data_IF_702496870277
#
_entry.id   IF_702496870277
#
_cell.length_a   1.000
_cell.length_b   1.000
_cell.length_c   1.000
_cell.angle_alpha   90.00
_cell.angle_beta   90.00
_cell.angle_gamma   90.00
#
_symmetry.space_group_name_H-M   'P 1'
#
loop_
_entity.id
_entity.type
_entity.pdbx_description
1 polymer ?
#
# COMPACT_ATOMS: atom_id res chain seq x y z
N UNK A 1 15.67 -25.96 9.44
CA UNK A 1 15.06 -25.36 8.24
C UNK A 1 13.24 -25.34 8.28
N UNK A 2 12.72 -26.18 8.02
CA UNK A 2 11.20 -26.52 8.84
C UNK A 2 11.10 -25.61 10.15
N UNK A 3 11.36 -25.39 10.78
CA UNK A 3 11.03 -24.32 12.25
C UNK A 3 11.65 -22.60 12.32
N UNK A 4 11.86 -22.90 11.61
CA UNK A 4 12.97 -22.04 11.02
C UNK A 4 11.78 -20.88 10.01
N UNK A 5 11.12 -21.83 9.00
CA UNK A 5 9.98 -21.42 8.22
C UNK A 5 8.77 -21.06 8.76
N UNK A 6 8.73 -22.02 10.07
CA UNK A 6 7.28 -21.80 10.87
C UNK A 6 7.15 -20.73 11.58
N UNK A 7 8.46 -20.21 12.35
CA UNK A 7 8.53 -18.89 12.62
C UNK A 7 8.37 -17.66 12.00
N UNK A 8 8.99 -17.98 10.49
CA UNK A 8 8.94 -16.81 9.64
C UNK A 8 7.51 -16.85 9.35
N UNK A 9 6.85 -17.52 9.05
CA UNK A 9 5.43 -17.40 8.45
C UNK A 9 4.89 -17.32 10.39
N UNK A 10 4.81 -17.50 11.28
CA UNK A 10 4.09 -16.74 12.26
C UNK A 10 4.68 -15.77 12.49
N UNK A 11 5.87 -14.93 12.53
CA UNK A 11 6.23 -13.39 12.89
C UNK A 11 5.40 -12.91 11.62
N UNK A 12 5.37 -12.99 10.23
CA UNK A 12 4.36 -12.41 8.70
C UNK A 12 2.98 -12.50 9.40
N UNK A 13 2.49 -13.55 10.10
CA UNK A 13 0.62 -13.71 10.29
C UNK A 13 1.07 -12.94 11.69
N UNK A 14 1.56 -13.16 12.87
CA UNK A 14 1.84 -11.95 13.78
C UNK A 14 1.34 -10.77 13.45
N UNK A 15 2.56 -10.15 12.11
CA UNK A 15 2.20 -9.06 11.89
C UNK A 15 1.07 -8.93 10.80
N UNK A 16 0.49 -9.45 9.78
CA UNK A 16 -0.97 -9.23 9.21
C UNK A 16 -1.85 -9.85 10.49
N UNK A 17 -1.99 -10.37 11.28
CA UNK A 17 -3.04 -10.29 12.45
C UNK A 17 -2.97 -9.18 13.23
N UNK A 18 -2.08 -8.80 13.73
CA UNK A 18 -1.30 -7.31 14.60
C UNK A 18 -2.46 -6.20 13.35
N UNK A 19 -2.20 -6.27 12.12
CA UNK A 19 -3.20 -5.54 11.31
C UNK A 19 -4.89 -5.69 11.09
N UNK A 20 -5.36 -6.53 12.26
CA UNK A 20 -6.75 -6.99 11.87
C UNK A 20 -7.56 -6.86 13.14
N UNK A 21 -6.88 -6.29 14.69
CA UNK A 21 -8.18 -6.54 15.51
C UNK A 21 -8.06 -5.83 16.79
N UNK A 22 -9.30 -4.46 17.48
CA UNK A 22 -9.18 -4.04 18.68
C UNK A 22 -10.69 -3.07 18.96
N UNK A 23 -11.18 -3.19 20.10
CA UNK A 23 -11.71 -1.97 20.60
C UNK A 23 -11.79 -1.29 22.07
N UNK A 24 -12.23 -0.13 21.98
CA UNK A 24 -12.43 1.03 23.34
C UNK A 24 -11.33 1.19 24.52
N UNK A 25 -11.04 1.91 24.65
CA UNK A 25 -10.89 2.91 26.16
C UNK A 25 -10.43 4.10 26.45
N UNK A 26 -10.71 4.74 27.04
CA UNK A 26 -10.73 6.57 27.94
C UNK A 26 -9.17 7.26 28.16
N UNK A 27 -8.10 6.37 27.93
CA UNK A 27 -6.98 6.72 27.37
C UNK A 27 -5.78 6.16 26.34
N UNK A 28 -5.56 7.13 25.81
CA UNK A 28 -5.43 7.13 24.28
C UNK A 28 -4.02 6.08 24.36
N UNK A 29 -3.91 4.89 24.07
CA UNK A 29 -2.78 4.47 23.42
C UNK A 29 -1.82 5.12 22.81
N UNK A 30 -1.56 6.34 21.86
CA UNK A 30 -1.27 7.47 21.48
C UNK A 30 -0.49 8.20 22.33
N UNK A 31 -0.74 8.25 23.44
CA UNK A 31 -0.01 8.62 24.87
C UNK A 31 0.98 8.15 25.15
N UNK A 32 1.58 6.84 24.60
CA UNK A 32 2.80 6.13 24.77
C UNK A 32 4.05 6.84 23.70
N UNK A 33 3.34 7.29 22.50
CA UNK A 33 4.56 7.76 21.97
C UNK A 33 4.90 8.86 22.00
N UNK A 34 6.47 9.10 22.22
CA UNK A 34 6.81 10.12 22.24
C UNK A 34 7.46 11.10 21.97
N UNK A 35 7.12 12.43 21.38
CA UNK A 35 7.36 13.77 20.48
C UNK A 35 8.15 13.41 19.38
N UNK A 36 9.62 12.32 19.89
CA UNK A 36 10.68 12.30 18.96
C UNK A 36 10.65 11.09 18.13
N UNK A 37 9.67 10.43 18.04
CA UNK A 37 8.84 9.23 17.40
C UNK A 37 8.96 9.34 15.93
N UNK A 38 9.21 9.15 14.97
CA UNK A 38 9.58 9.05 13.78
C UNK A 38 8.11 8.46 13.00
N UNK A 39 7.34 7.26 13.52
CA UNK A 39 6.74 6.56 12.80
C UNK A 39 5.66 6.35 14.16
N UNK A 40 4.55 5.69 14.36
CA UNK A 40 3.37 5.61 15.16
C UNK A 40 2.60 4.79 14.08
N UNK A 41 1.77 3.80 14.08
CA UNK A 41 0.79 2.88 13.63
C UNK A 41 0.14 2.44 14.44
N UNK A 42 -1.78 2.85 14.78
CA UNK A 42 -2.20 2.37 15.78
C UNK A 42 -3.88 1.23 14.99
N UNK A 43 -4.04 0.88 15.38
CA UNK A 43 -5.25 -0.26 14.94
C UNK A 43 -5.90 -0.42 15.88
N UNK A 44 -7.24 0.14 15.95
CA UNK A 44 -8.64 0.42 16.89
C UNK A 44 -9.64 -0.88 16.62
N UNK A 45 -10.21 -1.12 17.54
CA UNK A 45 -11.58 -1.52 17.36
C UNK A 45 -11.31 -3.02 16.71
N UNK A 46 -10.52 -3.73 16.63
CA UNK A 46 -10.19 -4.45 15.48
C UNK A 46 -11.05 -6.12 15.50
N UNK A 47 -11.64 -5.75 16.82
CA UNK A 47 -12.89 -7.39 16.84
C UNK A 47 -13.71 -6.85 16.10
N UNK A 48 -14.66 -5.71 15.90
CA UNK A 48 -15.91 -5.68 15.21
C UNK A 48 -15.18 -5.18 13.64
N UNK A 49 -14.04 -4.46 13.26
CA UNK A 49 -13.51 -4.08 12.11
C UNK A 49 -12.88 -5.82 11.63
N UNK A 50 -12.53 -6.76 12.40
CA UNK A 50 -12.38 -7.65 11.31
C UNK A 50 -13.27 -8.84 10.67
N UNK A 51 -14.64 -8.60 11.51
CA UNK A 51 -15.67 -9.12 10.59
C UNK A 51 -16.27 -7.92 9.46
N UNK A 52 -15.92 -7.12 9.43
CA UNK A 52 -16.31 -6.33 8.61
C UNK A 52 -14.70 -6.02 7.32
N UNK A 53 -13.82 -6.65 7.54
CA UNK A 53 -12.77 -7.13 6.54
C UNK A 53 -12.94 -8.49 5.73
N UNK A 54 -13.41 -9.27 6.66
CA UNK A 54 -14.34 -10.50 5.94
C UNK A 54 -14.64 -10.44 5.18
N UNK A 55 -15.58 -9.14 4.97
CA UNK A 55 -16.54 -8.49 3.46
C UNK A 55 -15.51 -8.71 2.50
N UNK A 56 -14.23 -7.82 2.65
CA UNK A 56 -13.87 -7.34 1.66
C UNK A 56 -12.83 -8.64 0.59
N UNK A 57 -13.60 -8.87 -0.32
CA UNK A 57 -12.96 -10.10 -1.60
C UNK A 57 -11.51 -10.43 -1.46
N UNK A 58 -10.86 -9.35 -1.07
CA UNK A 58 -9.30 -9.17 -1.01
C UNK A 58 -8.84 -10.22 0.47
N UNK A 59 -9.27 -9.63 1.43
CA UNK A 59 -8.72 -10.05 2.73
C UNK A 59 -9.71 -11.36 3.02
N UNK A 60 -11.03 -11.69 2.50
CA UNK A 60 -11.48 -13.03 2.66
C UNK A 60 -11.40 -13.60 1.63
N UNK A 61 -9.88 -13.60 0.35
CA UNK A 61 -9.13 -14.57 0.28
C UNK A 61 -8.29 -14.99 0.93
N UNK A 62 -7.33 -13.79 1.51
CA UNK A 62 -6.17 -14.03 2.34
C UNK A 62 -6.66 -14.66 3.55
N UNK A 63 -7.77 -14.43 4.35
CA UNK A 63 -7.82 -14.97 5.60
C UNK A 63 -8.64 -16.67 5.77
N UNK A 64 -9.34 -16.68 4.94
CA UNK A 64 -10.24 -18.09 4.53
C UNK A 64 -9.46 -19.33 4.00
N UNK A 65 -10.26 -20.24 4.65
CA UNK A 65 -9.10 -21.79 4.40
C UNK A 65 -9.55 -22.32 2.94
N UNK A 66 -10.38 -21.63 1.70
CA UNK A 66 -11.36 -21.72 0.76
C UNK A 66 -9.91 -20.23 -0.40
N UNK A 67 -8.80 -19.51 0.54
CA UNK A 67 -8.03 -19.22 0.13
C UNK A 67 -7.11 -19.37 0.98
N UNK A 68 -5.81 -18.60 0.97
CA UNK A 68 -4.56 -18.97 1.55
C UNK A 68 -4.82 -19.28 2.93
N UNK A 69 -5.89 -19.22 3.75
CA UNK A 69 -6.07 -19.97 5.12
C UNK A 69 -5.20 -19.40 6.16
N UNK A 70 -4.87 -18.27 6.35
CA UNK A 70 -4.29 -17.49 7.37
C UNK A 70 -4.81 -17.38 8.82
N UNK A 71 -6.23 -17.25 8.88
CA UNK A 71 -6.94 -17.51 9.63
C UNK A 71 -6.91 -19.09 10.57
N UNK A 72 -7.20 -20.32 10.04
CA UNK A 72 -6.69 -21.33 10.26
C UNK A 72 -5.55 -21.51 10.70
N UNK A 73 -4.19 -21.56 9.71
CA UNK A 73 -3.10 -21.52 10.14
C UNK A 73 -2.76 -20.93 11.60
N UNK A 74 -3.10 -19.30 11.72
CA UNK A 74 -3.05 -18.80 12.67
C UNK A 74 -3.75 -19.63 14.44
N UNK A 75 -4.58 -20.24 13.99
CA UNK A 75 -5.59 -20.90 14.80
C UNK A 75 -4.60 -22.20 15.40
N UNK A 76 -4.24 -22.65 14.31
CA UNK A 76 -3.40 -23.94 14.99
C UNK A 76 -2.61 -23.87 15.60
N UNK A 77 -1.50 -23.01 14.91
CA UNK A 77 -0.55 -22.54 16.19
C UNK A 77 -1.11 -21.40 17.61
N UNK A 78 -1.81 -21.32 17.62
CA UNK A 78 -2.31 -21.02 18.63
C UNK A 78 -2.48 -22.32 19.76
N UNK A 79 -3.58 -23.12 18.83
CA UNK A 79 -3.80 -24.50 19.72
C UNK A 79 -1.85 -25.56 20.09
N UNK A 80 -1.41 -25.20 18.90
CA UNK A 80 -0.27 -26.28 19.75
C UNK A 80 0.40 -25.13 20.51
N UNK A 81 0.49 -24.05 20.62
CA UNK A 81 0.88 -23.15 21.92
C UNK A 81 -0.01 -23.80 23.43
N UNK A 82 -1.43 -23.92 23.19
CA UNK A 82 -1.81 -24.08 23.76
C UNK A 82 -1.39 -25.63 24.54
N UNK A 83 -1.29 -26.39 23.58
CA UNK A 83 -1.12 -28.11 24.22
C UNK A 83 0.15 -28.10 25.04
N UNK A 84 1.39 -27.51 24.54
CA UNK A 84 3.05 -27.24 24.72
C UNK A 84 2.92 -26.85 26.26
N UNK A 85 2.07 -25.35 26.33
CA UNK A 85 2.40 -24.63 27.47
C UNK A 85 1.56 -24.46 28.55
N UNK A 86 -0.38 -24.70 27.92
CA UNK A 86 -0.84 -24.59 28.96
C UNK A 86 -2.23 -23.25 28.79
N UNK A 87 -1.15 -22.60 27.92
CA UNK A 87 -1.91 -20.93 27.60
C UNK A 87 -2.65 -20.79 26.53
N UNK A 88 -3.87 -20.78 27.01
CA UNK A 88 -5.25 -20.38 26.29
C UNK A 88 -5.04 -19.53 25.49
N UNK A 89 -5.48 -19.15 23.99
CA UNK A 89 -5.82 -19.12 22.51
C UNK A 89 -6.16 -17.44 22.89
N UNK A 90 -7.47 -17.77 24.00
CA UNK A 90 -8.17 -16.52 24.21
C UNK A 90 -7.53 -15.25 24.77
N UNK A 91 -6.58 -15.58 25.50
CA UNK A 91 -5.21 -14.22 25.78
C UNK A 91 -4.33 -13.33 24.57
N UNK A 92 -4.40 -13.91 23.87
CA UNK A 92 -4.04 -13.50 22.11
C UNK A 92 -5.13 -13.04 22.03
N UNK A 93 -6.27 -13.53 21.66
CA UNK A 93 -7.83 -12.77 21.06
C UNK A 93 -8.10 -11.84 22.06
N UNK A 94 -7.81 -11.47 23.48
CA UNK A 94 -8.22 -10.31 24.41
C UNK A 94 -7.26 -9.58 24.05
N UNK A 95 -5.72 -9.82 23.61
CA UNK A 95 -5.24 -8.38 23.17
C UNK A 95 -5.55 -8.11 22.24
N UNK A 96 -5.36 -9.14 21.10
CA UNK A 96 -6.06 -8.58 19.64
C UNK A 96 -6.96 -7.36 19.47
N UNK A 97 -8.25 -8.14 20.82
CA UNK A 97 -9.53 -7.08 20.89
C UNK A 97 -9.44 -5.57 21.15
N UNK A 98 -8.26 -5.29 21.85
CA UNK A 98 -8.06 -3.81 22.37
C UNK A 98 -7.23 -3.20 21.36
N UNK A 99 -7.33 -1.81 21.56
CA UNK A 99 -6.24 -0.99 20.59
C UNK A 99 -4.57 -1.18 20.30
N UNK A 100 -4.10 -1.68 19.29
CA UNK A 100 -2.81 -1.92 19.60
C UNK A 100 -1.54 -0.93 19.11
N UNK A 101 -0.75 -0.38 19.12
CA UNK A 101 -0.10 0.76 19.27
C UNK A 101 1.24 -0.16 18.57
N UNK A 102 2.04 0.17 17.77
CA UNK A 102 3.52 -0.11 17.29
C UNK A 102 3.74 1.86 17.21
N UNK A 103 5.12 2.17 17.65
CA UNK A 103 5.64 2.97 17.32
C UNK A 103 7.40 2.61 17.21
N UNK A 104 8.31 3.57 16.34
CA UNK A 104 9.17 3.56 16.15
C UNK A 104 10.13 5.04 15.59
N UNK A 105 11.60 4.67 16.38
CA UNK A 105 12.45 5.76 15.76
C UNK A 105 13.27 5.38 14.94
N UNK A 106 13.95 6.20 14.13
CA UNK A 106 14.87 5.91 13.05
C UNK A 106 14.60 4.61 12.13
N UNK A 107 13.41 4.50 12.08
CA UNK A 107 12.65 3.30 10.81
C UNK A 107 12.69 4.00 9.50
N UNK A 108 12.98 3.08 8.85
CA UNK A 108 12.69 3.69 6.76
C UNK A 108 11.95 2.23 6.93
N UNK A 109 10.24 3.04 5.92
CA UNK A 109 9.46 1.70 5.85
C UNK A 109 9.20 2.28 4.17
N UNK A 110 10.14 1.38 3.47
CA UNK A 110 9.20 1.13 1.80
C UNK A 110 8.05 0.38 1.64
N UNK A 111 7.15 1.19 1.41
CA UNK A 111 5.59 0.46 0.98
C UNK A 111 5.45 -0.46 -0.34
N UNK A 112 6.61 -0.68 -1.46
CA UNK A 112 6.91 -0.59 -2.34
C UNK A 112 7.45 -2.48 -2.23
N UNK A 113 8.23 -2.94 -1.19
CA UNK A 113 8.75 -4.00 -0.97
C UNK A 113 7.38 -4.54 0.32
N UNK A 114 6.82 -4.07 0.95
CA UNK A 114 5.49 -4.55 1.18
C UNK A 114 4.94 -5.14 0.59
N UNK A 115 4.11 -4.84 -0.65
CA UNK A 115 3.54 -5.01 -1.66
C UNK A 115 4.54 -6.03 -2.66
N UNK A 116 5.35 -5.72 -2.76
CA UNK A 116 5.93 -6.81 -3.20
C UNK A 116 6.36 -8.36 -2.66
N UNK A 117 5.73 -8.46 -1.29
CA UNK A 117 6.22 -9.58 -0.66
C UNK A 117 7.24 -10.14 -0.70
N UNK A 118 7.99 -9.66 -0.10
CA UNK A 118 9.58 -10.00 -0.63
C UNK A 118 9.98 -10.20 1.28
N UNK A 119 9.96 -11.83 1.24
CA UNK A 119 9.98 -12.24 2.83
C UNK A 119 11.59 -11.66 3.17
N UNK A 120 12.28 -11.67 2.18
CA UNK A 120 13.92 -10.67 3.06
C UNK A 120 13.64 -9.76 3.86
N UNK A 121 13.13 -8.87 3.05
CA UNK A 121 12.59 -7.42 3.32
C UNK A 121 12.00 -7.07 4.65
N UNK A 122 11.26 -8.19 5.06
CA UNK A 122 10.61 -8.47 6.52
C UNK A 122 11.43 -8.66 7.75
N UNK A 123 12.31 -9.42 7.03
CA UNK A 123 13.46 -10.14 7.94
C UNK A 123 14.68 -8.67 8.52
N UNK A 124 14.79 -8.38 8.00
CA UNK A 124 16.00 -7.09 7.65
C UNK A 124 15.01 -6.12 8.57
N UNK A 125 13.56 -5.69 8.05
CA UNK A 125 12.79 -4.94 8.76
C UNK A 125 12.74 -5.36 9.59
N UNK A 126 12.48 -6.31 10.47
CA UNK A 126 12.16 -6.58 11.97
C UNK A 126 13.24 -6.25 13.01
N UNK A 127 14.61 -6.51 12.20
CA UNK A 127 15.84 -6.65 12.94
C UNK A 127 16.42 -5.03 12.77
N UNK A 128 16.11 -4.14 11.93
CA UNK A 128 15.96 -2.56 12.25
C UNK A 128 14.97 -2.32 12.53
N UNK A 129 14.18 -2.64 13.79
CA UNK A 129 13.11 -1.97 13.86
C UNK A 129 13.34 -2.37 15.54
N UNK A 130 13.67 -3.48 15.84
CA UNK A 130 14.01 -4.12 16.95
C UNK A 130 14.20 -2.93 18.47
N UNK A 131 15.27 -2.35 18.29
CA UNK A 131 15.99 -1.66 19.23
C UNK A 131 15.77 -0.04 19.69
N UNK A 132 14.89 0.04 18.34
CA UNK A 132 14.47 1.73 19.16
C UNK A 132 12.40 2.12 18.78
N UNK A 133 12.08 0.87 18.87
CA UNK A 133 10.48 0.14 18.95
C UNK A 133 9.79 -0.23 20.01
N UNK A 134 8.79 0.13 20.23
CA UNK A 134 7.94 -0.90 21.03
C UNK A 134 6.20 -1.10 20.56
N UNK A 135 5.64 -2.22 21.21
CA UNK A 135 4.39 -2.81 20.47
C UNK A 135 3.57 -2.36 22.22
N UNK A 136 2.33 -1.75 21.74
CA UNK A 136 1.45 -1.74 23.50
C UNK A 136 0.24 -2.53 22.72
N UNK A 137 -0.62 -3.04 23.52
CA UNK A 137 -1.85 -3.19 23.79
C UNK A 137 -1.94 -3.74 24.98
N UNK A 138 -3.65 -3.75 25.47
CA UNK A 138 -4.35 -4.11 26.98
C UNK A 138 -4.06 -5.31 26.97
N UNK A 139 -3.59 -6.64 28.00
CA UNK A 139 -4.16 -7.72 28.55
C UNK A 139 -4.55 -7.79 29.48
N UNK A 140 -5.62 -8.59 30.02
CA UNK A 140 -5.66 -9.38 31.47
C UNK A 140 -4.79 -10.16 31.97
N UNK A 141 -3.78 -10.50 30.92
CA UNK A 141 -3.32 -11.56 31.87
C UNK A 141 -1.99 -11.98 31.20
N UNK A 142 -1.12 -10.86 31.56
CA UNK A 142 0.77 -10.55 31.16
C UNK A 142 1.75 -11.83 31.01
N UNK A 143 1.63 -12.31 32.17
CA UNK A 143 2.63 -13.59 32.51
C UNK A 143 2.03 -14.59 31.67
N UNK A 144 0.69 -14.80 31.12
CA UNK A 144 0.51 -15.90 30.66
C UNK A 144 0.62 -15.52 28.92
N UNK A 145 -0.04 -14.54 28.76
CA UNK A 145 0.87 -13.80 27.39
C UNK A 145 2.53 -13.62 27.23
N UNK A 146 3.57 -13.42 28.05
CA UNK A 146 4.64 -13.57 27.78
C UNK A 146 5.31 -14.96 27.87
N UNK A 147 4.86 -15.48 28.53
CA UNK A 147 4.74 -17.19 28.19
C UNK A 147 3.86 -17.92 26.98
N UNK A 148 3.13 -17.40 26.16
CA UNK A 148 2.88 -17.85 25.17
C UNK A 148 3.64 -17.07 23.75
N UNK A 149 3.98 -15.96 23.99
CA UNK A 149 4.52 -15.00 23.22
C UNK A 149 6.10 -16.14 22.85
N UNK A 150 7.25 -16.30 24.56
CA UNK A 150 8.09 -16.95 24.09
C UNK A 150 8.17 -18.14 23.97
N UNK A 151 6.93 -18.86 23.80
CA UNK A 151 6.64 -20.18 22.87
C UNK A 151 6.84 -19.61 21.58
N UNK A 152 6.16 -18.79 21.33
CA UNK A 152 5.87 -18.87 19.53
C UNK A 152 7.34 -17.98 18.79
N UNK A 153 8.13 -17.44 19.70
CA UNK A 153 9.38 -17.06 19.75
C UNK A 153 10.63 -17.71 19.76
N UNK A 154 10.45 -19.34 20.29
CA UNK A 154 11.16 -20.20 20.57
C UNK A 154 12.59 -19.62 21.39
N UNK A 155 11.93 -18.59 22.87
CA UNK A 155 13.16 -18.14 23.60
C UNK A 155 12.70 -17.70 24.96
N UNK A 156 13.29 -18.01 25.90
CA UNK A 156 13.00 -17.77 27.42
C UNK A 156 12.52 -16.70 27.76
N UNK A 157 12.14 -16.44 28.54
CA UNK A 157 11.39 -15.70 29.80
C UNK A 157 11.78 -15.81 30.82
N UNK A 158 12.19 -14.10 30.97
CA UNK A 158 12.68 -13.74 32.89
C UNK A 158 11.72 -12.40 33.25
N UNK A 159 11.24 -12.92 34.49
CA UNK A 159 10.81 -12.10 35.26
C UNK A 159 11.38 -11.18 35.77
N UNK A 160 11.52 -9.84 35.56
CA UNK A 160 12.19 -8.73 36.32
C UNK A 160 11.51 -7.87 37.46
N UNK A 161 12.13 -7.18 37.91
CA UNK A 161 11.36 -6.33 39.13
C UNK A 161 10.19 -5.16 38.50
N UNK A 162 9.07 -5.01 39.50
CA UNK A 162 8.15 -3.82 38.92
C UNK A 162 7.50 -4.54 37.95
N UNK A 163 7.22 -6.27 37.73
CA UNK A 163 6.28 -6.44 36.73
C UNK A 163 6.73 -6.31 35.38
N UNK A 164 7.87 -6.32 35.40
CA UNK A 164 8.60 -6.42 34.06
C UNK A 164 9.17 -7.57 33.92
N UNK A 165 8.95 -8.24 32.06
CA UNK A 165 9.51 -9.30 31.67
C UNK A 165 11.00 -8.75 30.96
N UNK A 166 11.74 -9.96 30.62
CA UNK A 166 12.93 -10.09 29.09
C UNK A 166 12.30 -11.03 29.03
N UNK A 167 12.30 -11.20 27.29
CA UNK A 167 12.07 -12.10 26.48
C UNK A 167 13.18 -12.66 25.64
N UNK A 168 13.72 -13.71 25.96
CA UNK A 168 15.31 -13.46 25.37
C UNK A 168 16.30 -12.70 25.98
N UNK A 169 16.66 -12.50 24.89
CA UNK A 169 17.99 -11.68 25.40
C UNK A 169 17.88 -9.92 24.96
N UNK A 170 16.84 -9.43 24.74
CA UNK A 170 16.43 -8.22 23.77
C UNK A 170 14.93 -7.67 24.08
N UNK A 171 13.98 -8.58 24.60
CA UNK A 171 12.87 -7.65 24.02
C UNK A 171 12.40 -7.39 25.80
N UNK A 172 12.28 -6.23 26.30
CA UNK A 172 11.81 -5.55 27.45
C UNK A 172 10.36 -5.16 26.91
N UNK A 173 9.42 -6.47 28.32
CA UNK A 173 8.37 -5.64 28.84
C UNK A 173 7.69 -5.25 30.01
N UNK A 174 6.74 -4.42 29.80
CA UNK A 174 6.16 -3.55 31.17
C UNK A 174 4.65 -3.15 31.15
N UNK A 175 4.89 -2.51 32.18
CA UNK A 175 3.69 -1.76 32.06
C UNK A 175 3.63 -0.18 32.10
N UNK A 176 2.11 0.56 31.31
CA UNK A 176 2.05 1.88 31.13
C UNK A 176 0.94 2.15 31.59
N UNK A 177 0.23 2.47 32.79
CA UNK A 177 -1.32 2.12 33.42
C UNK A 177 -1.81 0.77 32.86
N UNK A 178 -2.87 0.92 31.90
CA UNK A 178 -3.53 -0.08 31.45
C UNK A 178 -3.15 -1.19 30.23
N UNK A 179 -1.79 -0.46 29.33
CA UNK A 179 -1.00 -0.77 28.41
C UNK A 179 0.07 -1.59 28.83
N UNK A 180 -0.33 -2.97 28.15
CA UNK A 180 1.33 -4.18 28.36
C UNK A 180 2.39 -3.40 27.19
N UNK A 181 3.11 -3.08 27.52
CA UNK A 181 4.29 -2.72 26.58
C UNK A 181 5.51 -3.81 26.07
N UNK A 182 5.65 -4.01 24.99
CA UNK A 182 7.06 -4.70 24.29
C UNK A 182 7.34 -4.08 24.00
N UNK A 183 9.37 -3.77 24.27
CA UNK A 183 10.28 -3.27 23.31
C UNK A 183 11.20 -3.57 23.36
N UNK A 184 12.16 -3.26 21.74
CA UNK A 184 13.28 -3.79 21.45
C UNK A 184 14.44 -3.47 22.30
N UNK A 185 14.41 -2.81 23.41
CA UNK A 185 15.37 -2.44 24.31
C UNK A 185 14.75 -2.15 25.99
N UNK A 186 15.58 -1.89 26.83
CA UNK A 186 15.34 -1.26 27.97
C UNK A 186 15.05 0.05 27.86
N UNK A 187 16.17 0.67 26.88
CA UNK A 187 15.71 2.12 26.85
C UNK A 187 14.46 2.69 26.27
N UNK A 188 13.72 1.81 25.25
CA UNK A 188 12.56 1.69 24.61
C UNK A 188 11.35 2.16 25.21
N UNK A 189 11.52 0.54 26.60
CA UNK A 189 10.65 0.51 27.26
C UNK A 189 10.15 1.80 28.12
N UNK A 190 11.68 2.39 28.75
CA UNK A 190 11.77 3.32 30.08
C UNK A 190 10.99 4.68 29.26
N UNK A 191 11.36 4.75 27.69
CA UNK A 191 11.02 5.61 27.18
C UNK A 191 9.55 5.86 27.24
N UNK A 192 9.01 4.48 26.98
CA UNK A 192 7.10 4.92 26.22
C UNK A 192 6.96 5.09 27.87
N UNK A 193 7.15 4.22 29.15
CA UNK A 193 6.57 4.17 30.28
C UNK A 193 6.81 5.63 30.90
N UNK A 194 7.50 6.27 30.40
CA UNK A 194 7.76 8.04 30.96
C UNK A 194 7.34 8.73 30.41
N UNK A 195 6.87 8.14 28.71
CA UNK A 195 6.20 9.30 27.83
C UNK A 195 4.81 9.03 28.68
N UNK A 196 4.40 8.07 28.81
CA UNK A 196 2.70 7.99 29.36
C UNK A 196 2.29 8.50 30.58
N UNK A 197 3.37 8.67 31.37
CA UNK A 197 3.17 9.12 32.83
C UNK A 197 3.50 11.03 32.73
N UNK A 198 4.15 11.73 31.41
CA UNK A 198 4.75 12.93 31.59
C UNK A 198 4.05 13.65 29.98
N UNK A 199 2.55 14.10 30.46
CA UNK A 199 1.91 15.03 28.81
C UNK A 199 2.84 15.74 28.36
N UNK A 200 3.52 16.55 28.57
CA UNK A 200 4.76 17.60 27.56
C UNK A 200 6.11 16.64 26.81
N UNK A 201 5.90 15.04 27.23
CA UNK A 201 6.49 14.02 26.43
C UNK A 201 6.56 13.45 25.18
N UNK A 202 4.29 13.88 25.32
CA UNK A 202 3.67 12.80 24.12
C UNK A 202 3.40 13.89 23.03
N UNK A 203 3.69 12.67 22.17
CA UNK A 203 3.29 13.33 20.58
C UNK A 203 2.25 13.62 20.30
N UNK A 204 1.08 12.96 20.52
CA UNK A 204 -0.52 13.72 20.59
C UNK A 204 -0.47 15.07 21.28
N UNK A 205 0.24 15.26 21.99
CA UNK A 205 -0.21 16.56 22.21
C UNK A 205 0.59 18.13 21.78
N UNK A 206 1.53 17.91 20.82
CA UNK A 206 2.18 18.21 20.14
C UNK A 206 1.38 19.41 19.16
N UNK A 207 0.38 18.74 18.71
CA UNK A 207 -0.29 19.00 17.90
C UNK A 207 -1.73 19.44 17.43
N UNK A 208 -2.22 19.78 17.53
CA UNK A 208 -4.33 19.72 17.13
C UNK A 208 -4.11 18.40 16.12
N UNK A 209 -3.45 18.19 15.28
CA UNK A 209 -3.46 17.40 14.49
C UNK A 209 -3.62 15.93 14.66
N UNK A 210 -3.27 15.67 16.21
CA UNK A 210 -3.46 14.04 16.46
C UNK A 210 -4.79 14.01 17.31
N UNK A 211 -5.06 15.04 17.56
CA UNK A 211 -6.62 15.34 18.19
C UNK A 211 -7.46 14.56 17.34
N UNK A 212 -7.47 14.58 16.32
CA UNK A 212 -8.25 13.87 15.13
C UNK A 212 -7.76 12.15 15.05
N UNK A 213 -6.86 12.02 15.09
CA UNK A 213 -6.55 10.35 15.58
C UNK A 213 -7.07 10.07 16.37
N UNK A 214 -7.12 10.46 17.53
CA UNK A 214 -7.64 10.45 18.90
C UNK A 214 -9.17 10.20 18.98
N UNK A 215 -9.78 11.43 18.31
CA UNK A 215 -11.21 11.18 18.09
C UNK A 215 -12.14 10.38 17.04
N UNK A 216 -10.75 9.96 16.04
CA UNK A 216 -11.23 8.91 14.90
C UNK A 216 -11.72 8.05 15.06
N UNK A 217 -12.82 7.37 14.59
CA UNK A 217 -13.64 6.35 14.05
C UNK A 217 -12.42 5.70 13.08
N UNK A 218 -11.48 5.64 12.64
CA UNK A 218 -10.50 4.65 12.29
C UNK A 218 -10.35 3.71 12.74
N UNK A 219 -10.13 2.55 11.67
CA UNK A 219 -9.83 1.16 12.16
C UNK A 219 -7.97 1.29 12.08
N UNK A 220 -7.74 1.99 11.05
CA UNK A 220 -5.79 1.81 11.36
C UNK A 220 -5.48 3.54 11.02
N UNK A 221 -5.10 4.03 12.02
CA UNK A 221 -4.24 5.51 11.95
C UNK A 221 -3.24 5.49 12.52
N UNK A 222 -2.36 6.26 11.67
CA UNK A 222 -1.17 6.82 12.08
C UNK A 222 -0.41 7.90 11.65
N UNK A 223 0.75 8.23 12.11
CA UNK A 223 1.73 9.35 11.88
C UNK A 223 2.98 8.86 10.83
N UNK A 224 3.85 9.70 10.24
CA UNK A 224 5.01 9.31 9.78
C UNK A 224 5.72 10.50 9.56
N UNK A 225 7.10 10.50 10.34
CA UNK A 225 7.67 12.26 9.52
C UNK A 225 8.06 11.70 7.74
N UNK A 226 8.62 12.57 6.94
CA UNK A 226 8.61 12.65 5.40
C UNK A 226 9.08 11.59 5.08
N UNK A 227 10.59 11.54 6.05
CA UNK A 227 12.05 10.76 5.31
C UNK A 227 11.79 9.11 5.90
N UNK A 228 10.61 8.81 6.63
CA UNK A 228 10.22 7.40 7.08
C UNK A 228 9.27 6.75 6.18
N UNK A 229 8.57 7.42 5.25
CA UNK A 229 7.35 6.46 4.64
C UNK A 229 7.92 6.22 3.37
N UNK A 230 8.05 5.62 2.86
CA UNK A 230 8.19 5.73 1.31
C UNK A 230 7.43 5.03 0.54
N UNK A 231 6.95 5.08 -0.74
CA UNK A 231 5.99 4.90 -1.41
C UNK A 231 6.57 4.89 -2.50
N UNK A 232 6.99 3.53 -3.92
CA UNK A 232 7.01 3.56 -5.13
C UNK A 232 6.38 2.77 -6.27
N UNK A 233 5.11 2.82 -6.23
CA UNK A 233 4.68 1.74 -7.24
C UNK A 233 5.06 2.68 -8.95
N UNK A 234 4.83 1.31 -9.83
CA UNK A 234 5.14 2.14 -11.10
C UNK A 234 4.01 3.20 -11.00
N UNK A 235 4.88 4.09 -12.13
CA UNK A 235 3.70 5.44 -11.94
C UNK A 235 3.36 6.35 -10.82
N UNK A 236 3.39 5.92 -9.74
CA UNK A 236 3.02 5.97 -8.31
C UNK A 236 4.19 6.26 -7.60
N UNK A 237 4.60 7.50 -6.99
CA UNK A 237 5.57 7.89 -6.05
C UNK A 237 5.25 8.82 -5.06
N UNK A 238 4.76 8.03 -3.70
CA UNK A 238 5.04 9.39 -2.83
C UNK A 238 5.83 9.88 -2.51
N UNK A 239 6.77 10.91 -2.82
CA UNK A 239 7.86 11.95 -2.33
C UNK A 239 7.47 12.28 -1.13
N UNK A 240 7.95 12.70 -0.07
CA UNK A 240 7.59 12.96 1.52
C UNK A 240 8.80 13.78 1.86
N UNK A 241 9.70 14.22 0.81
CA UNK A 241 11.11 15.07 1.32
C UNK A 241 10.39 16.57 1.73
N UNK A 242 9.49 17.02 0.67
CA UNK A 242 9.14 18.35 0.71
C UNK A 242 8.20 18.64 2.16
N UNK A 243 7.39 17.60 2.76
CA UNK A 243 6.64 17.78 3.58
C UNK A 243 6.93 17.74 5.18
N UNK A 244 5.94 18.45 5.74
CA UNK A 244 6.56 18.41 7.63
C UNK A 244 5.73 17.20 8.37
N UNK A 245 5.02 16.19 7.24
CA UNK A 245 4.55 15.38 8.09
C UNK A 245 3.54 14.45 7.11
N UNK A 246 3.45 12.96 7.09
CA UNK A 246 2.27 12.29 6.68
C UNK A 246 1.69 11.67 7.59
N UNK A 247 0.21 12.19 7.26
CA UNK A 247 -0.75 11.12 8.56
C UNK A 247 -1.36 10.19 8.05
N UNK A 248 -1.73 8.79 8.57
CA UNK A 248 -2.66 7.52 7.23
C UNK A 248 -3.70 7.34 8.47
N UNK A 249 -4.82 7.39 7.63
CA UNK A 249 -6.11 6.61 8.42
C UNK A 249 -7.03 5.46 7.25
N UNK A 250 -7.80 4.76 8.04
CA UNK A 250 -8.23 3.88 7.10
C UNK A 250 -9.61 3.52 7.83
N UNK A 251 -10.37 2.78 6.88
CA UNK A 251 -11.80 2.74 7.16
C UNK A 251 -12.37 1.54 6.54
N UNK A 252 -13.18 0.68 6.69
CA UNK A 252 -13.60 -0.36 6.38
C UNK A 252 -15.53 -0.20 6.24
N UNK A 253 -16.05 -0.27 5.20
CA UNK A 253 -17.16 -0.37 5.03
C UNK A 253 -17.88 -0.74 3.59
N UNK A 254 -19.27 -1.58 3.82
CA UNK A 254 -19.76 -2.19 2.30
C UNK A 254 -19.07 -2.72 1.90
N UNK A 255 -18.16 -3.83 1.91
CA UNK A 255 -17.09 -4.85 1.21
C UNK A 255 -16.15 -3.96 0.99
N UNK A 256 -15.73 -2.87 0.81
CA UNK A 256 -14.47 -1.77 0.73
C UNK A 256 -14.06 -1.14 2.31
N UNK A 257 -12.09 -1.58 1.98
CA UNK A 257 -11.57 -1.39 2.99
C UNK A 257 -10.83 -0.21 2.10
N UNK A 258 -10.80 1.23 2.63
CA UNK A 258 -10.39 2.07 1.90
C UNK A 258 -8.58 2.60 2.95
N UNK A 259 -8.31 3.33 2.73
CA UNK A 259 -6.83 4.26 3.47
C UNK A 259 -6.14 5.27 2.69
N UNK A 260 -6.20 6.39 3.43
CA UNK A 260 -6.28 7.63 3.19
C UNK A 260 -4.62 8.51 3.88
N UNK A 261 -3.78 8.64 2.91
CA UNK A 261 -2.50 9.00 3.40
C UNK A 261 -2.93 10.85 2.83
N UNK A 262 -2.48 12.04 4.10
CA UNK A 262 -2.60 12.74 3.97
C UNK A 262 -1.13 13.52 4.53
N UNK A 263 -0.59 14.33 3.49
CA UNK A 263 0.72 14.57 3.34
C UNK A 263 0.68 16.30 3.43
N UNK A 264 1.15 16.75 4.45
CA UNK A 264 1.57 18.12 4.82
C UNK A 264 2.56 18.58 3.91
N UNK A 265 2.33 19.25 2.74
CA UNK A 265 3.67 19.99 2.44
C UNK A 265 4.24 21.11 3.18
N UNK A 266 5.38 21.67 3.15
CA UNK A 266 6.00 23.01 3.04
C UNK A 266 5.99 24.09 2.28
N UNK A 267 5.54 23.63 1.26
CA UNK A 267 5.04 24.64 -0.07
C UNK A 267 3.55 24.68 -0.13
N UNK A 268 2.75 25.56 -0.75
CA UNK A 268 1.27 25.81 -1.51
C UNK A 268 1.74 25.06 -2.92
N UNK A 269 1.16 23.93 -2.66
CA UNK A 269 1.04 23.43 -4.42
C UNK A 269 -0.18 23.82 -5.17
N UNK A 270 0.11 23.83 -6.94
CA UNK A 270 -0.65 24.06 -7.42
C UNK A 270 -1.02 22.66 -8.08
N UNK A 271 -2.83 22.73 -7.94
CA UNK A 271 -3.61 21.65 -8.18
C UNK A 271 -3.82 21.80 -9.63
N UNK A 272 -3.34 20.45 -10.40
CA UNK A 272 -3.61 20.13 -11.50
C UNK A 272 -4.47 19.18 -11.68
N UNK A 273 -5.65 19.82 -12.74
CA UNK A 273 -6.99 19.02 -12.91
C UNK A 273 -6.57 18.01 -14.36
N UNK A 274 -7.37 16.77 -13.95
CA UNK A 274 -7.26 15.59 -15.26
C UNK A 274 -8.94 16.24 -16.10
N UNK A 275 -8.99 16.05 -17.26
CA UNK A 275 -10.18 16.17 -17.62
C UNK A 275 -10.09 14.71 -17.89
N UNK A 276 -11.42 13.88 -17.61
CA UNK A 276 -11.57 12.57 -17.80
C UNK A 276 -12.28 11.80 -18.99
N UNK A 277 -11.58 11.12 -19.32
CA UNK A 277 -12.51 10.39 -20.20
C UNK A 277 -11.62 8.53 -20.56
N UNK A 278 -10.80 8.15 -18.81
CA UNK A 278 -10.37 6.82 -18.53
C UNK A 278 -11.77 5.84 -18.80
N UNK A 279 -12.90 6.15 -18.43
CA UNK A 279 -13.65 5.51 -18.19
C UNK A 279 -14.61 4.45 -19.27
N UNK A 280 -13.80 5.24 -20.70
CA UNK A 280 -14.15 4.95 -21.89
C UNK A 280 -13.57 4.08 -22.56
N UNK A 281 -12.08 3.43 -21.64
CA UNK A 281 -11.18 2.53 -21.95
C UNK A 281 -11.79 1.09 -21.93
N UNK A 282 -11.79 0.17 -22.68
CA UNK A 282 -12.42 -1.25 -22.70
C UNK A 282 -11.61 -1.68 -21.47
N UNK A 283 -12.88 -2.87 -20.95
CA UNK A 283 -12.19 -3.73 -19.44
C UNK A 283 -11.56 -4.73 -20.00
N UNK A 284 -10.03 -4.82 -20.52
CA UNK A 284 -9.27 -5.64 -21.22
C UNK A 284 -7.88 -5.96 -20.54
N UNK A 285 -7.46 -5.00 -19.51
CA UNK A 285 -6.31 -4.45 -18.63
C UNK A 285 -6.38 -5.15 -17.41
N UNK A 286 -5.56 -5.43 -16.36
CA UNK A 286 -5.51 -5.70 -15.06
C UNK A 286 -4.54 -4.14 -14.60
N UNK A 287 -4.16 -3.41 -15.51
CA UNK A 287 -3.69 -1.77 -15.29
C UNK A 287 -4.10 -0.92 -15.88
N UNK A 288 -4.45 0.00 -15.23
CA UNK A 288 -4.94 1.34 -15.66
C UNK A 288 -4.81 2.80 -15.33
N UNK A 289 -4.16 3.20 -16.17
CA UNK A 289 -3.31 4.83 -14.96
C UNK A 289 -3.75 5.69 -16.43
N UNK A 290 -4.64 7.03 -15.24
CA UNK A 290 -4.99 8.47 -15.87
C UNK A 290 -3.54 9.25 -15.40
N UNK A 291 -2.86 9.76 -16.51
CA UNK A 291 -1.66 10.98 -15.47
C UNK A 291 -2.15 12.12 -16.62
N UNK A 292 -1.75 13.58 -15.56
CA UNK A 292 -1.64 14.67 -16.96
C UNK A 292 -0.66 14.92 -17.45
N UNK A 293 -1.32 15.43 -19.14
CA UNK A 293 0.02 15.47 -20.19
C UNK A 293 1.12 16.22 -19.52
N UNK A 294 0.90 17.00 -18.73
CA UNK A 294 1.57 18.07 -18.48
C UNK A 294 2.81 17.55 -17.26
N UNK A 295 2.85 16.02 -16.63
CA UNK A 295 3.78 15.75 -16.03
C UNK A 295 4.58 14.30 -17.18
N UNK A 296 4.95 14.89 -18.04
CA UNK A 296 5.62 14.62 -19.22
C UNK A 296 6.78 13.39 -18.50
N UNK A 297 7.66 13.76 -17.45
CA UNK A 297 8.50 13.15 -16.85
C UNK A 297 8.21 11.91 -16.34
N UNK A 298 6.96 12.04 -15.32
CA UNK A 298 6.11 10.89 -14.94
C UNK A 298 5.46 9.73 -16.02
N UNK A 299 5.18 10.62 -16.99
CA UNK A 299 4.74 9.49 -18.17
C UNK A 299 6.15 8.16 -19.11
N UNK A 300 7.25 9.66 -19.13
CA UNK A 300 8.10 8.90 -19.85
C UNK A 300 8.93 7.67 -18.48
N UNK A 301 8.92 7.79 -17.58
CA UNK A 301 9.58 6.80 -16.32
C UNK A 301 8.39 5.93 -15.92
N UNK A 302 7.06 6.24 -16.58
CA UNK A 302 6.32 4.94 -16.50
C UNK A 302 6.35 3.90 -17.66
N UNK A 303 6.96 5.14 -18.92
CA UNK A 303 7.25 4.16 -20.08
C UNK A 303 9.00 3.53 -20.01
N UNK A 304 9.66 3.97 -19.03
CA UNK A 304 11.03 3.11 -18.73
C UNK A 304 10.29 1.73 -18.26
N UNK A 305 9.64 1.75 -17.41
CA UNK A 305 9.53 0.49 -16.37
C UNK A 305 9.05 -0.63 -17.25
N UNK A 306 7.95 -0.09 -18.51
CA UNK A 306 7.26 -1.23 -19.30
C UNK A 306 8.37 -1.73 -20.63
N UNK A 307 9.34 -0.74 -21.20
CA UNK A 307 10.68 -1.16 -21.66
C UNK A 307 11.73 -1.29 -21.02
N UNK A 308 12.09 -2.72 -20.59
CA UNK A 308 13.56 -3.16 -20.18
C UNK A 308 14.16 -2.90 -21.44
N UNK A 309 15.16 -2.29 -20.94
CA UNK A 309 16.21 -1.81 -22.25
C UNK A 309 17.22 -0.66 -21.73
N UNK A 310 18.55 -0.68 -21.89
CA UNK A 310 19.07 0.55 -22.19
C UNK A 310 20.25 0.56 -23.43
N UNK A 311 19.53 1.27 -24.07
CA UNK A 311 20.09 1.73 -25.68
C UNK A 311 19.82 3.48 -26.43
N UNK A 312 20.35 3.43 -27.50
CA UNK A 312 19.75 4.52 -28.22
C UNK A 312 18.03 4.36 -29.07
N UNK A 313 18.45 3.57 -29.03
CA UNK A 313 16.98 3.48 -29.09
C UNK A 313 15.49 3.65 -27.89
N UNK A 314 15.68 2.81 -26.82
CA UNK A 314 15.03 3.63 -26.29
C UNK A 314 15.13 4.79 -26.02
N UNK A 315 16.11 5.77 -25.84
CA UNK A 315 15.75 7.39 -25.79
C UNK A 315 15.05 7.24 -26.87
N UNK A 316 15.38 7.62 -28.39
CA UNK A 316 14.52 8.15 -29.07
C UNK A 316 12.72 7.11 -29.20
N UNK A 317 12.35 6.12 -28.19
CA UNK A 317 11.16 6.13 -27.98
C UNK A 317 10.62 7.27 -27.16
N UNK A 318 11.49 7.18 -25.71
CA UNK A 318 11.16 8.05 -24.63
C UNK A 318 11.05 9.65 -24.95
N UNK A 319 11.81 9.93 -25.99
CA UNK A 319 11.79 11.53 -26.92
C UNK A 319 10.23 11.67 -27.36
N UNK A 320 10.05 10.31 -28.39
CA UNK A 320 9.03 10.46 -29.20
C UNK A 320 7.08 10.25 -28.32
N UNK A 321 7.39 9.54 -26.77
CA UNK A 321 6.70 9.63 -25.85
C UNK A 321 6.65 10.61 -25.35
N UNK A 322 7.60 11.47 -25.23
CA UNK A 322 7.23 13.11 -24.35
C UNK A 322 7.19 13.93 -25.41
N UNK A 323 7.34 13.80 -26.68
CA UNK A 323 6.88 15.10 -27.90
C UNK A 323 5.26 14.61 -27.79
N UNK A 324 4.69 13.28 -27.53
CA UNK A 324 3.14 13.04 -27.56
C UNK A 324 2.28 13.77 -26.35
N UNK A 325 3.33 13.34 -25.37
CA UNK A 325 2.53 13.72 -24.19
C UNK A 325 2.74 15.25 -23.90
N UNK A 326 3.06 16.46 -24.42
CA UNK A 326 3.27 17.17 -24.41
C UNK A 326 1.93 18.27 -25.48
N UNK A 327 1.77 17.24 -26.30
CA UNK A 327 1.25 17.73 -27.34
C UNK A 327 -0.68 17.27 -27.14
N UNK A 328 -0.55 16.39 -26.22
CA UNK A 328 -2.01 15.94 -25.23
C UNK A 328 -2.55 16.49 -24.27
N UNK A 329 -4.12 17.02 -24.06
CA UNK A 329 -4.78 16.81 -22.97
C UNK A 329 -4.37 16.10 -21.97
N UNK A 330 -4.40 14.62 -22.23
CA UNK A 330 -4.68 13.62 -20.76
C UNK A 330 -4.01 11.89 -21.62
N UNK A 331 -2.93 11.32 -20.68
CA UNK A 331 -2.09 10.14 -20.92
C UNK A 331 -2.94 9.44 -19.96
N UNK A 332 -3.64 8.51 -20.82
CA UNK A 332 -3.55 7.18 -20.32
C UNK A 332 -2.85 5.94 -20.51
N UNK A 333 -2.07 4.86 -19.71
CA UNK A 333 -1.65 3.97 -19.63
C UNK A 333 -2.45 2.44 -19.38
N UNK A 334 -2.63 2.09 -19.81
CA UNK A 334 -3.04 0.42 -19.86
C UNK A 334 -1.97 -0.60 -19.99
N UNK A 335 -2.62 -2.18 -19.45
CA UNK A 335 -1.78 -3.23 -19.70
C UNK A 335 -2.21 -4.04 -18.60
N UNK A 336 -1.23 -5.23 -19.31
CA UNK A 336 -1.32 -6.50 -18.56
C UNK A 336 0.23 -7.19 -17.64
N UNK A 337 0.35 -6.41 -16.17
CA UNK A 337 1.46 -7.00 -15.43
C UNK A 337 2.05 -7.87 -15.54
N UNK A 338 1.10 -9.22 -15.76
CA UNK A 338 1.74 -10.78 -16.26
C UNK A 338 2.67 -11.00 -17.33
N UNK A 339 2.16 -10.44 -18.70
CA UNK A 339 2.13 -10.36 -19.67
C UNK A 339 3.10 -9.11 -20.84
N UNK A 340 3.64 -8.34 -20.06
CA UNK A 340 4.23 -7.14 -20.72
C UNK A 340 3.39 -6.52 -21.30
N UNK A 341 2.16 -6.70 -21.77
CA UNK A 341 1.59 -5.95 -22.84
C UNK A 341 0.86 -4.63 -22.47
N UNK A 342 1.31 -3.74 -22.81
CA UNK A 342 0.81 -1.97 -22.38
C UNK A 342 0.46 -1.23 -24.02
N UNK A 343 -0.31 -0.06 -23.44
CA UNK A 343 -0.62 0.82 -24.58
C UNK A 343 -0.47 1.66 -23.66
N UNK A 344 0.04 3.03 -24.04
CA UNK A 344 -0.10 4.82 -23.93
C UNK A 344 -1.33 5.04 -25.14
N UNK A 345 -2.47 6.16 -24.37
CA UNK A 345 -3.48 6.62 -24.83
C UNK A 345 -3.44 7.95 -24.87
N UNK A 346 -3.12 8.82 -26.16
CA UNK A 346 -3.02 10.43 -26.06
C UNK A 346 -4.20 10.88 -26.27
N UNK A 347 -4.74 12.07 -25.85
CA UNK A 347 -6.15 12.37 -26.24
C UNK A 347 -5.89 13.86 -26.94
N UNK A 348 -6.19 14.50 -27.69
CA UNK A 348 -6.31 15.47 -28.55
C UNK A 348 -4.85 15.54 -29.16
N UNK A 349 -4.31 14.70 -29.31
CA UNK A 349 -3.37 14.86 -30.24
C UNK A 349 -3.05 15.10 -31.96
N UNK A 350 -1.93 16.01 -31.80
CA UNK A 350 -2.25 16.21 -33.37
C UNK A 350 -1.68 15.56 -34.25
N UNK A 351 -2.36 14.42 -35.42
CA UNK A 351 -2.01 13.74 -36.18
C UNK A 351 -0.86 13.92 -37.34
N UNK A 352 -0.57 15.27 -37.74
CA UNK A 352 0.95 15.74 -38.60
C UNK A 352 1.58 15.81 -37.71
N UNK A 353 1.85 16.02 -36.69
CA UNK A 353 2.98 16.09 -35.64
C UNK A 353 3.16 14.79 -35.44
N UNK A 354 2.34 13.77 -35.23
CA UNK A 354 2.58 12.21 -35.26
C UNK A 354 3.66 11.53 -36.10
N UNK A 355 3.15 11.40 -37.77
CA UNK A 355 3.57 11.30 -38.81
C UNK A 355 5.17 11.74 -38.85
N UNK A 356 5.31 12.37 -38.46
CA UNK A 356 6.87 13.59 -38.45
C UNK A 356 7.43 12.93 -37.25
N UNK A 357 7.23 12.74 -36.54
CA UNK A 357 7.41 11.99 -34.72
C UNK A 357 7.90 10.76 -35.36
N UNK A 358 7.35 9.68 -35.87
CA UNK A 358 6.95 8.45 -36.11
C UNK A 358 7.74 8.10 -37.33
N UNK A 359 8.03 9.16 -38.26
CA UNK A 359 9.50 9.04 -39.32
C UNK A 359 10.82 9.20 -38.51
N UNK A 360 10.92 9.65 -37.77
CA UNK A 360 12.07 9.81 -36.82
C UNK A 360 12.47 8.75 -36.28
N UNK A 361 11.40 8.02 -35.88
CA UNK A 361 11.54 6.11 -35.38
C UNK A 361 12.48 5.55 -35.98
N UNK A 362 12.10 5.82 -37.40
CA UNK A 362 11.86 4.91 -38.46
C UNK A 362 11.58 3.53 -38.53
N UNK A 363 10.03 4.27 -37.96
CA UNK A 363 8.98 3.04 -38.10
C UNK A 363 8.44 2.96 -39.68
N UNK A 364 8.13 1.62 -39.84
CA UNK A 364 7.24 1.70 -41.00
C UNK A 364 5.74 1.60 -41.33
N UNK A 365 5.20 2.38 -41.87
CA UNK A 365 3.67 2.34 -41.95
C UNK A 365 2.70 0.98 -42.88
N UNK A 366 1.96 0.47 -42.00
CA UNK A 366 1.40 -0.81 -42.97
C UNK A 366 -0.12 0.04 -42.94
N UNK A 367 -0.37 0.05 -44.27
CA UNK A 367 -1.74 0.70 -45.27
C UNK A 367 -2.51 -0.21 -44.89
N UNK A 368 -2.96 -1.48 -44.86
CA UNK A 368 -3.83 -2.28 -44.58
C UNK A 368 -4.50 -2.34 -43.49
N UNK A 369 -3.19 -2.02 -42.36
CA UNK A 369 -3.39 -2.11 -41.08
C UNK A 369 -3.73 -0.82 -40.72
N UNK A 370 -3.88 0.56 -40.99
CA UNK A 370 -3.24 1.99 -40.59
C UNK A 370 -2.68 2.26 -39.65
N UNK A 371 -1.37 1.21 -39.29
CA UNK A 371 -0.69 1.74 -38.01
C UNK A 371 0.64 1.83 -38.76
N UNK A 372 1.71 2.22 -38.02
CA UNK A 372 3.00 2.13 -37.87
C UNK A 372 3.51 1.19 -36.83
N UNK A 373 4.76 0.16 -37.33
CA UNK A 373 5.44 -0.73 -36.79
C UNK A 373 6.71 -0.09 -36.35
N UNK A 374 7.29 -0.68 -34.88
CA UNK A 374 8.78 0.46 -34.49
C UNK A 374 8.92 -1.14 -33.97
N UNK A 375 10.57 -1.27 -34.51
CA UNK A 375 11.18 -2.55 -34.65
C UNK A 375 11.55 -1.86 -33.11
N UNK A 376 11.53 -2.23 -31.97
CA UNK A 376 12.32 -2.48 -30.64
C UNK A 376 12.78 -3.18 -30.43
N UNK A 377 14.46 -3.45 -30.15
CA UNK A 377 15.25 -4.74 -29.73
C UNK A 377 14.27 -5.90 -30.58
N UNK A 378 13.91 -6.64 -30.07
CA UNK A 378 13.17 -8.20 -30.28
C UNK A 378 11.84 -8.10 -30.06
N UNK A 379 10.95 -6.92 -30.09
CA UNK A 379 10.08 -6.99 -29.69
C UNK A 379 9.75 -5.51 -31.15
N UNK A 380 8.02 -6.02 -31.40
CA UNK A 380 7.54 -5.01 -32.23
C UNK A 380 6.13 -3.81 -31.14
N UNK A 381 6.53 -2.83 -31.50
CA UNK A 381 5.89 -1.64 -30.83
C UNK A 381 4.83 -0.74 -32.10
N UNK A 382 3.72 -0.46 -31.89
CA UNK A 382 2.98 -0.30 -32.48
C UNK A 382 2.31 0.81 -32.00
N UNK A 383 2.28 1.99 -33.37
CA UNK A 383 1.40 3.25 -33.47
C UNK A 383 0.57 3.39 -34.12
N UNK A 384 -0.97 3.60 -33.79
CA UNK A 384 -2.37 4.22 -34.59
C UNK A 384 -3.15 5.31 -33.95
N UNK A 385 -3.74 5.19 -35.37
CA UNK A 385 -4.73 6.47 -34.32
C UNK A 385 -6.66 5.83 -34.63
N UNK A 386 -6.99 6.23 -33.63
CA UNK A 386 -8.46 6.36 -33.77
C UNK A 386 -9.18 7.49 -33.29
N UNK A 387 -9.95 8.12 -33.69
CA UNK A 387 -10.68 9.36 -33.80
C UNK A 387 -9.58 10.29 -32.85
N UNK A 388 -9.65 11.05 -31.91
CA UNK A 388 -8.93 11.92 -31.50
C UNK A 388 -7.89 11.36 -30.71
N UNK A 389 -7.07 10.09 -30.94
CA UNK A 389 -6.36 9.46 -29.67
C UNK A 389 -5.66 8.85 -30.54
N UNK A 390 -4.07 8.99 -29.94
CA UNK A 390 -2.74 8.29 -30.44
C UNK A 390 -2.76 6.85 -29.37
N UNK A 391 -2.38 5.75 -30.39
CA UNK A 391 -1.79 4.40 -29.52
C UNK A 391 -0.67 4.49 -29.97
N UNK A 392 -0.12 4.03 -28.95
CA UNK A 392 1.37 3.41 -28.62
C UNK A 392 2.02 2.28 -27.33
N UNK A 393 2.11 1.12 -28.52
CA UNK A 393 2.45 0.31 -27.17
C UNK A 393 2.76 -1.00 -28.24
N UNK A 394 2.88 -2.07 -27.15
CA UNK A 394 2.93 -3.55 -27.85
C UNK A 394 1.51 -4.55 -28.66
N UNK A 395 0.88 -3.46 -28.75
CA UNK A 395 -0.41 -4.02 -29.00
C UNK A 395 -1.01 -3.21 -30.22
N UNK A 396 -1.31 -4.36 -31.27
CA UNK A 396 -1.46 -3.85 -32.50
C UNK A 396 -3.04 -3.04 -32.64
N UNK A 397 -3.25 -2.20 -33.85
CA UNK A 397 -4.65 -1.90 -33.98
C UNK A 397 -5.92 -3.06 -33.88
N UNK A 398 -5.61 -3.86 -34.90
CA UNK A 398 -6.55 -5.18 -34.64
C UNK A 398 -7.05 -5.93 -33.48
N UNK A 399 -5.94 -5.69 -32.51
CA UNK A 399 -6.70 -6.18 -31.05
C UNK A 399 -7.00 -5.24 -30.12
N UNK A 400 -6.77 -4.04 -30.67
CA UNK A 400 -7.64 -3.57 -29.87
C UNK A 400 -8.67 -2.82 -30.25
N UNK A 401 -9.09 -2.75 -31.18
CA UNK A 401 -10.41 -2.70 -31.81
C UNK A 401 -11.39 -4.04 -31.34
N UNK A 402 -10.44 -5.23 -31.03
CA UNK A 402 -11.68 -6.90 -31.07
C UNK A 402 -11.66 -6.19 -29.58
N UNK A 403 -10.86 -5.14 -28.70
CA UNK A 403 -11.37 -5.53 -27.12
C UNK A 403 -12.25 -4.01 -27.36
N UNK A 404 -12.36 -3.63 -28.15
CA UNK A 404 -13.39 -2.10 -28.05
C UNK A 404 -14.78 -2.41 -27.91
N UNK A 405 -14.93 -3.66 -28.79
CA UNK A 405 -16.05 -4.47 -29.39
C UNK A 405 -16.93 -5.64 -28.54
N UNK A 406 -15.69 -6.06 -27.60
CA UNK A 406 -15.66 -7.56 -27.28
C UNK A 406 -16.12 -7.44 -25.88
N UNK A 407 -15.21 -6.29 -25.28
CA UNK A 407 -14.98 -6.10 -23.91
C UNK A 407 -16.17 -4.71 -23.06
N UNK A 408 -16.89 -4.33 -22.04
CA UNK A 408 -17.24 -3.79 -21.39
C UNK A 408 -16.22 -2.43 -20.87
N UNK A 409 -16.82 -1.19 -20.62
CA UNK A 409 -16.29 -0.04 -20.07
C UNK A 409 -15.76 -0.36 -18.56
N UNK A 410 -14.93 0.42 -18.82
CA UNK A 410 -14.19 1.06 -16.89
C UNK A 410 -15.63 1.26 -16.42
N UNK A 411 -16.26 2.50 -16.97
CA UNK A 411 -16.93 3.68 -16.76
C UNK A 411 -18.59 2.11 -16.16
N UNK A 412 -18.49 1.05 -16.58
CA UNK A 412 -19.53 0.18 -15.85
C UNK A 412 -19.42 -0.53 -14.79
N UNK A 413 -18.11 -0.47 -13.68
CA UNK A 413 -17.72 -0.97 -12.87
C UNK A 413 -18.04 0.05 -11.73
N UNK A 414 -18.74 -0.94 -11.02
CA UNK A 414 -19.38 0.12 -9.61
C UNK A 414 -18.31 1.29 -8.91
N UNK A 415 -17.49 0.87 -8.74
CA UNK A 415 -16.25 1.42 -8.08
C UNK A 415 -15.73 2.87 -9.15
N UNK A 416 -16.25 3.10 -10.13
CA UNK A 416 -15.79 3.64 -10.98
C UNK A 416 -16.50 4.95 -10.65
N UNK A 417 -18.21 4.96 -10.03
CA UNK A 417 -18.82 5.86 -9.65
C UNK A 417 -18.46 6.72 -8.71
N UNK A 418 -17.79 6.13 -7.46
CA UNK A 418 -17.04 7.27 -6.50
C UNK A 418 -15.91 7.77 -7.35
N UNK A 419 -15.32 7.39 -7.78
CA UNK A 419 -14.14 7.86 -8.57
C UNK A 419 -14.18 8.97 -9.49
N UNK A 420 -15.59 8.85 -10.40
CA UNK A 420 -16.41 9.92 -11.24
C UNK A 420 -16.50 11.16 -10.68
N UNK A 421 -17.06 11.06 -9.34
CA UNK A 421 -16.87 12.06 -8.49
C UNK A 421 -15.73 12.98 -8.45
N UNK A 422 -14.82 12.91 -8.42
CA UNK A 422 -13.71 13.30 -7.96
C UNK A 422 -13.07 14.31 -9.09
N UNK A 423 -13.13 15.61 -9.02
CA UNK A 423 -12.93 16.33 -10.16
C UNK A 423 -11.92 17.05 -10.18
N UNK A 424 -11.29 17.06 -9.07
CA UNK A 424 -9.76 17.37 -8.92
C UNK A 424 -9.14 16.06 -8.23
N UNK A 425 -7.98 16.19 -9.15
CA UNK A 425 -6.57 15.13 -8.99
C UNK A 425 -5.99 14.65 -10.07
N UNK A 426 -4.33 14.34 -9.30
CA UNK A 426 -3.46 14.84 -10.28
C UNK A 426 -2.53 13.07 -11.00
N UNK A 427 -3.16 12.10 -10.17
CA UNK A 427 -3.17 10.69 -11.12
C UNK A 427 -3.99 9.90 -10.17
N UNK A 428 -4.87 8.56 -11.36
CA UNK A 428 -5.65 7.60 -10.91
C UNK A 428 -5.25 6.27 -11.38
N UNK A 429 -4.93 5.43 -10.52
CA UNK A 429 -5.00 4.00 -11.14
C UNK A 429 -5.76 2.88 -10.29
N UNK A 430 -6.03 2.07 -11.45
CA UNK A 430 -7.21 0.88 -11.36
C UNK A 430 -6.63 -0.36 -11.55
N UNK A 431 -6.49 -1.16 -10.52
CA UNK A 431 -5.68 -2.20 -10.72
C UNK A 431 -6.80 -3.96 -10.45
N UNK A 432 -6.78 -4.67 -11.05
CA UNK A 432 -7.67 -5.49 -11.15
C UNK A 432 -6.45 -6.45 -10.47
N UNK A 433 -6.36 -6.67 -9.38
CA UNK A 433 -6.09 -7.46 -8.41
C UNK A 433 -6.75 -9.14 -8.38
N UNK A 434 -7.90 -9.17 -8.73
CA UNK A 434 -8.33 -10.47 -8.82
C UNK A 434 -8.05 -11.64 -9.77
N UNK A 435 -7.69 -10.63 -11.52
CA UNK A 435 -7.02 -10.97 -12.44
C UNK A 435 -5.42 -11.19 -12.24
N UNK A 436 -5.35 -10.35 -11.74
CA UNK A 436 -3.52 -11.11 -11.29
C UNK A 436 -3.32 -11.60 -10.06
N UNK A 437 -3.85 -12.28 -9.34
CA UNK A 437 -4.11 -13.09 -8.04
C UNK A 437 -4.51 -14.45 -8.78
N UNK A 438 -5.54 -14.73 -9.88
CA UNK A 438 -5.93 -15.20 -11.14
C UNK A 438 -4.62 -16.13 -11.44
N UNK A 439 -4.09 -14.83 -12.73
CA UNK A 439 -3.18 -15.85 -13.43
C UNK A 439 -1.98 -16.33 -12.58
N UNK A 440 -1.72 -15.32 -11.09
CA UNK A 440 -0.38 -16.13 -10.91
C UNK A 440 -0.37 -17.38 -9.42
N UNK A 441 -1.67 -17.25 -9.06
CA UNK A 441 -1.93 -18.42 -8.04
C UNK A 441 -3.05 -19.48 -8.86
N UNK A 442 -4.10 -19.06 -9.75
CA UNK A 442 -5.30 -19.83 -10.00
C UNK A 442 -6.31 -19.63 -9.62
N UNK A 443 -6.64 -19.00 -8.29
CA UNK A 443 -7.64 -18.51 -7.70
C UNK A 443 -8.31 -17.64 -7.85
N UNK A 444 -9.64 -17.83 -8.19
CA UNK A 444 -10.60 -16.51 -8.12
C UNK A 444 -11.27 -16.09 -7.23
N UNK A 445 -10.69 -14.42 -7.15
CA UNK A 445 -11.38 -13.42 -6.61
C UNK A 445 -11.88 -11.63 -7.19
N UNK A 446 -12.63 -12.10 -6.90
CA UNK A 446 -13.16 -10.45 -7.52
C UNK A 446 -12.78 -9.66 -6.86
N UNK A 447 -12.01 -8.80 -6.68
CA UNK A 447 -11.26 -7.52 -6.20
C UNK A 447 -10.62 -6.72 -7.10
N UNK A 448 -10.65 -5.42 -6.77
CA UNK A 448 -9.97 -4.31 -7.65
C UNK A 448 -9.44 -3.45 -6.68
N UNK A 449 -8.17 -2.81 -6.73
CA UNK A 449 -7.81 -1.88 -6.12
C UNK A 449 -7.76 -0.57 -6.98
N UNK A 450 -8.35 0.86 -6.14
CA UNK A 450 -7.98 1.90 -6.66
C UNK A 450 -7.37 3.00 -6.15
N UNK A 451 -6.36 3.53 -6.72
CA UNK A 451 -5.50 4.37 -6.15
C UNK A 451 -5.34 6.16 -6.98
N UNK A 452 -5.60 7.11 -5.89
CA UNK A 452 -5.52 8.27 -6.65
C UNK A 452 -5.10 9.53 -6.06
N UNK A 453 -4.44 10.51 -6.36
CA UNK A 453 -4.10 11.41 -5.41
C UNK A 453 -4.82 12.81 -5.75
N UNK A 454 -4.97 13.81 -4.93
CA UNK A 454 -5.18 14.94 -5.10
C UNK A 454 -4.50 15.88 -4.03
N UNK A 455 -4.70 17.17 -4.63
CA UNK A 455 -3.67 17.97 -3.91
C UNK A 455 -5.01 19.71 -3.68
N UNK A 456 -4.94 19.97 -2.39
CA UNK A 456 -5.42 21.68 -2.11
C UNK A 456 -4.27 22.05 -1.06
N UNK A 457 -4.22 23.39 -1.81
CA UNK A 457 -3.48 24.20 -0.75
C UNK A 457 -2.35 23.48 -0.39
N UNK A 458 -1.81 23.23 0.80
CA UNK A 458 -0.79 22.79 1.61
C UNK A 458 -0.51 21.28 1.58
N UNK A 459 -1.90 20.57 1.36
CA UNK A 459 -2.14 19.24 1.71
C UNK A 459 -2.17 18.33 0.16
N UNK A 460 -1.43 17.17 0.01
CA UNK A 460 -1.71 16.02 -0.51
C UNK A 460 -2.10 15.08 -0.20
N UNK A 461 -3.36 14.57 -0.83
CA UNK A 461 -4.16 13.18 -0.51
C UNK A 461 -3.54 12.30 -1.02
N UNK A 462 -3.36 10.82 -0.63
CA UNK A 462 -3.71 9.87 -1.64
C UNK A 462 -4.48 8.61 -1.04
N UNK A 463 -5.40 8.33 -1.47
CA UNK A 463 -6.35 7.83 -1.20
C UNK A 463 -6.10 6.00 -2.26
N UNK A 464 -6.24 4.94 -1.48
CA UNK A 464 -6.53 3.30 -1.63
C UNK A 464 -7.69 3.07 -1.22
N UNK A 465 -8.46 2.47 -2.60
CA UNK A 465 -9.85 1.23 -1.92
C UNK A 465 -9.50 0.29 -2.76
N UNK A 466 -9.66 -0.93 -1.87
CA UNK A 466 -9.70 -2.44 -2.45
C UNK A 466 -11.44 -2.69 -1.79
N UNK A 467 -11.51 -3.44 -2.90
CA UNK A 467 -13.06 -4.21 -2.72
C UNK A 467 -13.02 -5.65 -2.77
#
# INVERSE_FOLDING_TARGET
>A
MEKIVDLKLALAIFFVIIALTSVLADSDIIDLVHKDYDFFIRISNGGGWYEELKKVPFFAFVLNRKGLGFEESFFRILEDMRYRTGVLPTIFQDAISTDILFASKGIQIDLSNVVSFDINYYFDFVKTIAANSFFAFQTKSPSQFVKGIAYLLSVNYKPLPNNQYLLGDTLYCGYAGKYFVIAGSKTALELALKTYATPDMQLSRTSKVFERLRAGTFFISGYSKPETLRFNLPGVSIDSSESEYVLFYSTVSAGNFSITFEQKNKKQLTTKRLSENIGNIPMAWNYYLSVPSSDTEGVVEILKQWLQGSNADLARVLEFVSALSKSSSNVYVVGRLEGGDFLFIFDNSNTKALETSVAKLGAKYDAQKQEWNITFQSSKLYTFYIANRVFFGSIDRAKYEQYEKTRGRLKELPMYYDFSKLTTYEFKLLLDIGDIIKSTTGFNVSSKMLFWKYTTGYFSYYKIIIS
#
